data_IF_723357511752
#
_entry.id   IF_723357511752
#
_cell.length_a   1.000
_cell.length_b   1.000
_cell.length_c   1.000
_cell.angle_alpha   90.00
_cell.angle_beta   90.00
_cell.angle_gamma   90.00
#
_symmetry.space_group_name_H-M   'P 1'
#
loop_
_entity.id
_entity.type
_entity.pdbx_description
1 polymer ?
#
# COMPACT_ATOMS: atom_id res chain seq x y z
N UNK A 1 19.70 -4.91 8.28
CA UNK A 1 18.70 -4.41 7.02
C UNK A 1 17.65 -4.40 7.58
N UNK A 2 16.59 -3.62 7.11
CA UNK A 2 15.28 -3.14 7.89
C UNK A 2 14.33 -4.08 6.65
N UNK A 3 13.68 -4.87 7.72
CA UNK A 3 12.26 -5.67 7.04
C UNK A 3 11.40 -5.47 6.88
N UNK A 4 10.64 -5.46 5.31
CA UNK A 4 9.51 -5.06 5.25
C UNK A 4 8.43 -5.83 4.74
N UNK A 5 7.47 -5.63 5.50
CA UNK A 5 6.04 -6.51 4.79
C UNK A 5 5.42 -5.42 3.54
N UNK A 6 5.66 -6.47 2.73
CA UNK A 6 4.96 -6.15 0.62
C UNK A 6 3.68 -6.34 0.88
N UNK A 7 2.07 -5.65 0.61
CA UNK A 7 1.27 -5.65 0.47
C UNK A 7 0.83 -5.18 -0.80
N UNK A 8 0.30 -6.29 -2.21
CA UNK A 8 -0.43 -6.36 -3.16
C UNK A 8 -1.72 -6.31 -3.52
N UNK A 9 -2.26 -5.10 -4.14
CA UNK A 9 -3.72 -5.37 -4.34
C UNK A 9 -3.83 -4.30 -5.98
N UNK A 10 -4.75 -4.79 -6.77
CA UNK A 10 -5.63 -4.09 -7.72
C UNK A 10 -6.74 -3.70 -7.49
N UNK A 11 -7.34 -2.26 -8.31
CA UNK A 11 -7.97 -1.28 -8.35
C UNK A 11 -8.74 -1.42 -9.69
N UNK A 12 -10.62 -1.68 -9.75
CA UNK A 12 -10.52 -1.60 -11.04
C UNK A 12 -10.79 -0.66 -11.76
N UNK A 13 -11.03 -0.19 -12.90
CA UNK A 13 -11.03 0.86 -13.37
C UNK A 13 -12.13 2.22 -13.78
N UNK A 14 -13.49 1.49 -12.48
CA UNK A 14 -14.59 1.79 -12.18
C UNK A 14 -13.96 3.04 -10.92
N UNK A 15 -13.01 2.50 -10.30
CA UNK A 15 -12.65 2.97 -8.79
C UNK A 15 -12.24 4.59 -9.63
N UNK A 16 -12.82 5.73 -8.99
CA UNK A 16 -12.08 7.41 -9.15
C UNK A 16 -10.88 6.99 -9.04
N UNK A 17 -10.48 8.17 -9.55
CA UNK A 17 -8.97 8.60 -8.85
C UNK A 17 -8.84 9.08 -7.01
N UNK A 18 -10.43 9.49 -6.88
CA UNK A 18 -10.10 10.67 -5.97
C UNK A 18 -10.16 9.34 -4.55
N UNK A 19 -11.17 8.04 -5.09
CA UNK A 19 -11.74 7.23 -4.13
C UNK A 19 -10.40 6.17 -3.95
N UNK A 20 -9.27 6.30 -5.13
CA UNK A 20 -7.95 5.41 -4.92
C UNK A 20 -7.05 6.33 -3.69
N UNK A 21 -6.77 7.34 -4.21
CA UNK A 21 -6.00 8.38 -3.15
C UNK A 21 -6.80 8.36 -2.13
N UNK A 22 -7.88 7.87 -1.62
CA UNK A 22 -8.25 8.23 0.25
C UNK A 22 -7.45 6.71 0.10
N UNK A 23 -8.12 5.87 0.10
CA UNK A 23 -7.82 4.23 0.21
C UNK A 23 -6.07 4.41 0.88
N UNK A 24 -5.41 5.33 -0.72
CA UNK A 24 -4.17 4.87 -0.38
C UNK A 24 -3.58 5.91 1.31
N UNK A 25 -3.93 7.26 0.76
CA UNK A 25 -3.79 8.09 2.08
C UNK A 25 -4.14 7.23 3.44
N UNK A 26 -5.59 6.77 3.30
CA UNK A 26 -6.14 5.82 4.74
C UNK A 26 -5.18 4.79 5.47
N UNK A 27 -4.31 3.85 4.44
CA UNK A 27 -3.50 2.89 4.26
C UNK A 27 -2.57 3.33 4.90
N UNK A 28 -1.64 4.38 4.27
CA UNK A 28 -0.64 5.35 5.08
C UNK A 28 -0.46 6.18 6.65
N UNK A 29 -1.73 6.48 6.77
CA UNK A 29 -2.23 7.18 8.08
C UNK A 29 -2.46 6.56 9.57
N UNK A 30 -3.23 4.86 8.75
CA UNK A 30 -3.80 4.38 9.92
C UNK A 30 -3.03 3.01 10.07
N UNK A 31 -1.94 2.18 8.88
CA UNK A 31 -1.25 1.25 8.65
C UNK A 31 -0.37 1.23 8.69
N UNK A 32 0.45 2.63 8.64
CA UNK A 32 1.41 2.38 8.34
C UNK A 32 2.65 2.29 7.28
N UNK A 33 1.52 2.42 5.84
CA UNK A 33 2.19 1.60 4.96
C UNK A 33 2.40 2.80 3.64
N UNK A 34 3.21 3.00 3.43
CA UNK A 34 4.30 3.50 2.25
C UNK A 34 3.90 3.13 0.81
N UNK A 35 3.77 4.09 -0.14
CA UNK A 35 3.09 3.94 -1.61
C UNK A 35 4.62 3.45 -2.07
N UNK A 36 5.07 1.82 -2.44
CA UNK A 36 6.37 1.53 -3.00
C UNK A 36 6.10 1.57 -4.52
N UNK A 37 5.10 1.19 -5.40
CA UNK A 37 4.80 1.29 -6.49
C UNK A 37 3.78 1.19 -6.70
N UNK A 38 3.14 2.15 -7.99
CA UNK A 38 2.00 2.50 -8.55
C UNK A 38 1.89 2.24 -10.06
N UNK A 39 1.27 1.04 -10.85
CA UNK A 39 1.25 0.85 -12.65
C UNK A 39 -0.42 0.82 -12.49
N UNK A 40 -0.38 1.91 -13.81
CA UNK A 40 -1.93 2.04 -14.34
C UNK A 40 -1.52 0.88 -15.51
N UNK A 41 -2.39 0.32 -15.85
CA UNK A 41 -2.39 -0.45 -17.16
C UNK A 41 -3.99 0.13 -18.54
N UNK A 42 -3.46 -0.43 -19.47
CA UNK A 42 -4.39 0.17 -20.62
C UNK A 42 -5.80 0.03 -20.39
N UNK A 43 -6.23 -1.26 -19.93
CA UNK A 43 -7.72 -1.90 -19.59
C UNK A 43 -8.21 -0.87 -18.47
N UNK A 44 -7.41 0.40 -17.55
CA UNK A 44 -7.85 1.11 -16.83
C UNK A 44 -8.08 0.84 -15.35
N UNK A 45 -7.00 -0.85 -15.19
CA UNK A 45 -6.88 -1.28 -13.58
C UNK A 45 -6.01 -0.41 -13.13
N UNK A 46 -5.34 -0.56 -12.26
CA UNK A 46 -4.45 -0.50 -11.24
C UNK A 46 -3.80 -0.69 -10.18
N UNK A 47 -2.62 -1.34 -10.65
CA UNK A 47 -1.77 -2.04 -9.86
C UNK A 47 -1.11 -1.54 -8.28
N UNK A 48 -1.19 -2.14 -7.17
CA UNK A 48 -0.64 -1.02 -5.94
C UNK A 48 0.38 -1.54 -5.04
N UNK A 49 1.30 -1.61 -5.23
CA UNK A 49 1.94 -2.08 -4.08
C UNK A 49 2.34 -1.23 -2.57
N UNK A 50 1.96 -1.58 -1.74
CA UNK A 50 2.77 -0.73 -0.26
C UNK A 50 3.30 -1.90 0.72
N UNK A 51 4.32 -1.07 1.43
CA UNK A 51 5.30 -1.59 1.87
C UNK A 51 5.35 -1.17 3.42
N UNK A 52 5.20 -1.92 4.08
CA UNK A 52 5.38 -1.21 6.03
C UNK A 52 6.58 -2.00 6.58
N UNK A 53 7.34 -0.98 7.67
CA UNK A 53 8.60 -1.38 7.87
C UNK A 53 8.07 -2.64 8.96
N UNK A 54 8.55 -3.34 9.47
CA UNK A 54 8.25 -4.68 10.28
C UNK A 54 9.14 -4.19 11.52
N UNK A 55 8.55 -3.75 12.46
CA UNK A 55 9.28 -3.45 13.83
C UNK A 55 9.22 -4.56 14.62
N UNK A 56 10.31 -5.61 14.85
CA UNK A 56 10.12 -6.69 15.76
C UNK A 56 10.52 -5.83 17.22
N UNK A 57 9.45 -6.13 17.81
CA UNK A 57 9.74 -5.74 19.29
C UNK A 57 10.56 -7.02 19.83
N UNK A 58 11.79 -7.14 20.54
CA UNK A 58 12.31 -7.74 21.17
C UNK A 58 12.03 -7.81 22.50
N UNK A 59 10.80 -9.06 23.28
CA UNK A 59 9.83 -9.37 24.40
C UNK A 59 11.77 -9.23 25.18
N UNK A 60 12.20 -8.27 26.24
CA UNK A 60 12.73 -8.21 27.44
C UNK A 60 12.36 -9.14 28.46
N UNK A 61 12.92 -10.21 28.57
CA UNK A 61 12.07 -11.10 30.26
C UNK A 61 13.13 -10.20 31.26
#
# INVERSE_FOLDING_TARGET
MAEYELQQFELSRTESRGAVRRLLTEHAEYGGWELARLRRYPDGTRRVWLRRRIIKVMRTF
#
